data_IF_052853987632
#
_entry.id   IF_052853987632
#
_cell.length_a   1.000
_cell.length_b   1.000
_cell.length_c   1.000
_cell.angle_alpha   90.00
_cell.angle_beta   90.00
_cell.angle_gamma   90.00
#
_symmetry.space_group_name_H-M   'P 1'
#
loop_
_entity.id
_entity.type
_entity.pdbx_description
1 polymer ?
#
# COMPACT_ATOMS: atom_id res chain seq x y z
N UNK A 1 -8.11 20.98 -16.02
CA UNK A 1 -7.12 19.53 -15.79
C UNK A 1 -6.55 19.67 -14.61
N UNK A 2 -6.82 19.39 -13.31
CA UNK A 2 -5.98 18.99 -12.63
C UNK A 2 -4.77 18.19 -13.21
N UNK A 3 -3.31 19.07 -12.33
CA UNK A 3 -2.13 18.24 -12.41
C UNK A 3 -1.98 16.98 -11.43
N UNK A 4 -1.92 15.52 -11.28
CA UNK A 4 -1.51 15.17 -10.75
C UNK A 4 0.44 15.05 -10.04
N UNK A 5 0.23 15.22 -8.87
CA UNK A 5 1.11 15.48 -8.33
C UNK A 5 2.17 14.21 -8.37
N UNK A 6 3.47 14.33 -9.18
CA UNK A 6 4.43 12.93 -9.14
C UNK A 6 5.63 13.17 -8.14
N UNK A 7 6.23 12.05 -8.09
CA UNK A 7 7.87 11.95 -7.68
C UNK A 7 8.58 10.74 -8.81
N UNK A 8 9.57 10.50 -8.01
CA UNK A 8 10.68 9.46 -8.52
C UNK A 8 11.11 8.46 -7.92
N UNK A 9 10.77 7.34 -8.52
CA UNK A 9 11.35 6.16 -8.15
C UNK A 9 12.01 5.70 -8.61
N UNK A 10 13.45 4.88 -8.56
CA UNK A 10 14.73 4.38 -9.40
C UNK A 10 14.72 5.11 -10.69
N UNK A 11 14.77 6.38 -11.02
CA UNK A 11 14.49 7.37 -12.26
C UNK A 11 13.15 7.43 -12.91
N UNK A 12 12.12 6.30 -12.22
CA UNK A 12 10.96 6.90 -13.23
C UNK A 12 10.46 7.95 -12.57
N UNK A 13 9.56 8.46 -13.47
CA UNK A 13 8.44 9.58 -12.88
C UNK A 13 6.92 8.99 -12.47
N UNK A 14 6.82 8.56 -11.48
CA UNK A 14 5.57 8.37 -10.78
C UNK A 14 4.35 9.24 -10.29
N UNK A 15 3.50 8.88 -10.37
CA UNK A 15 1.88 9.62 -9.44
C UNK A 15 2.42 9.64 -7.84
N UNK A 16 2.03 10.49 -7.08
CA UNK A 16 2.31 10.32 -5.39
C UNK A 16 1.14 9.86 -5.38
N UNK A 17 0.11 9.63 -5.86
CA UNK A 17 -1.36 8.72 -5.35
C UNK A 17 -1.32 7.13 -6.61
N UNK A 18 -1.00 5.59 -6.08
CA UNK A 18 -1.03 4.95 -6.73
C UNK A 18 -2.18 4.01 -6.14
N UNK A 19 -2.52 3.19 -7.47
CA UNK A 19 -3.74 2.46 -7.21
C UNK A 19 -3.28 1.10 -6.52
N UNK A 20 -4.13 0.69 -5.15
CA UNK A 20 -3.77 -0.60 -4.50
C UNK A 20 -4.74 -1.47 -4.91
N UNK A 21 -4.51 -2.83 -5.52
CA UNK A 21 -5.15 -4.06 -6.29
C UNK A 21 -6.04 -5.13 -5.36
N UNK A 22 -5.34 -4.93 -3.91
CA UNK A 22 -5.89 -5.72 -3.13
C UNK A 22 -7.14 -5.79 -2.95
N UNK A 23 -8.41 -5.08 -3.11
CA UNK A 23 -9.51 -5.46 -3.08
C UNK A 23 -9.88 -5.70 -4.94
N UNK A 24 -9.18 -5.46 -5.39
CA UNK A 24 -9.82 -6.50 -6.80
C UNK A 24 -9.09 -7.89 -6.50
N UNK A 25 -8.37 -8.33 -6.02
CA UNK A 25 -8.66 -9.97 -6.08
C UNK A 25 -9.65 -10.68 -5.03
N UNK A 26 -10.60 -10.02 -4.49
CA UNK A 26 -11.70 -10.18 -3.62
C UNK A 26 -11.99 -11.03 -3.17
N UNK A 27 -11.06 -11.74 -2.59
CA UNK A 27 -10.58 -12.74 -1.10
C UNK A 27 -11.55 -12.21 -0.12
N UNK A 28 -10.75 -10.79 0.50
CA UNK A 28 -11.11 -10.08 1.70
C UNK A 28 -12.25 -8.90 1.52
N UNK A 29 -12.33 -8.88 0.17
CA UNK A 29 -13.11 -7.48 0.02
C UNK A 29 -14.14 -8.14 -0.46
N UNK A 30 -14.87 -9.00 -1.25
CA UNK A 30 -16.23 -9.09 -2.00
C UNK A 30 -15.93 -8.92 -3.33
N UNK A 31 -15.88 -9.86 -4.07
CA UNK A 31 -16.04 -9.93 -5.73
C UNK A 31 -16.00 -8.42 -6.50
N UNK A 32 -15.88 -8.01 -7.30
CA UNK A 32 -16.60 -7.73 -8.33
C UNK A 32 -16.31 -7.83 -9.80
N UNK A 33 -17.00 -8.01 -10.94
CA UNK A 33 -17.13 -8.11 -12.49
C UNK A 33 -15.35 -7.64 -12.66
N UNK A 34 -15.52 -8.63 -13.15
CA UNK A 34 -13.51 -8.52 -14.11
C UNK A 34 -13.84 -7.65 -14.70
N UNK A 35 -14.53 -6.80 -15.81
CA UNK A 35 -14.95 -5.39 -16.28
C UNK A 35 -14.59 -4.32 -15.27
N UNK A 36 -15.48 -4.25 -14.38
CA UNK A 36 -15.40 -3.19 -13.51
C UNK A 36 -14.21 -3.22 -13.05
N UNK A 37 -13.41 -4.10 -12.77
CA UNK A 37 -12.02 -4.00 -11.74
C UNK A 37 -10.94 -3.94 -13.15
N UNK A 38 -11.14 -4.36 -14.17
CA UNK A 38 -10.67 -3.69 -15.26
C UNK A 38 -10.65 -2.27 -16.05
N UNK A 39 -11.61 -1.91 -15.86
CA UNK A 39 -12.10 -0.41 -16.51
C UNK A 39 -11.47 1.07 -14.72
N UNK A 40 -11.53 0.09 -13.60
CA UNK A 40 -11.01 1.09 -12.30
C UNK A 40 -9.53 1.22 -12.89
N UNK A 41 -8.64 0.32 -12.98
CA UNK A 41 -7.49 0.47 -13.16
C UNK A 41 -7.35 1.41 -14.66
N UNK A 42 -7.52 1.42 -15.49
CA UNK A 42 -7.92 2.04 -16.57
C UNK A 42 -8.38 3.69 -15.84
N UNK A 43 -9.18 3.84 -15.89
CA UNK A 43 -10.10 5.14 -14.90
C UNK A 43 -8.83 5.51 -13.93
N UNK A 44 -7.90 4.84 -13.00
CA UNK A 44 -6.68 5.41 -12.54
C UNK A 44 -5.54 6.23 -13.19
N UNK A 45 -5.35 5.65 -14.96
CA UNK A 45 -4.48 6.28 -15.42
C UNK A 45 -5.53 7.72 -16.41
N UNK A 46 -6.13 7.23 -16.49
CA UNK A 46 -7.37 8.75 -17.04
C UNK A 46 -6.76 10.03 -15.61
N UNK A 47 -6.92 9.44 -14.80
CA UNK A 47 -7.27 10.37 -13.40
C UNK A 47 -5.55 10.74 -13.48
N UNK A 48 -4.47 10.38 -14.12
CA UNK A 48 -3.19 10.64 -14.05
C UNK A 48 -2.55 9.69 -13.00
N UNK A 49 -2.95 8.66 -12.25
CA UNK A 49 -2.56 7.52 -11.30
C UNK A 49 -1.71 6.50 -12.27
N UNK A 50 0.11 6.45 -12.50
CA UNK A 50 0.40 6.22 -13.25
C UNK A 50 0.87 4.64 -12.82
N UNK A 51 0.59 4.97 -11.33
CA UNK A 51 1.17 3.60 -10.28
C UNK A 51 0.74 2.91 -9.72
N UNK A 52 0.81 1.37 -10.49
CA UNK A 52 -0.54 0.52 -10.21
C UNK A 52 0.41 -0.53 -8.80
N UNK A 53 -0.07 -0.70 -7.96
CA UNK A 53 0.49 -2.00 -6.82
C UNK A 53 -0.39 -2.75 -6.95
N UNK A 54 0.27 -4.14 -6.78
CA UNK A 54 -0.59 -5.25 -6.86
C UNK A 54 0.38 -6.53 -6.40
N UNK A 55 -0.15 -7.93 -5.84
CA UNK A 55 0.52 -8.89 -5.71
C UNK A 55 -0.02 -9.95 -5.82
N UNK A 56 0.95 -11.61 -6.22
CA UNK A 56 0.54 -12.93 -6.40
C UNK A 56 -0.55 -13.15 -4.96
N UNK A 57 -0.13 -12.61 -3.92
CA UNK A 57 -1.66 -12.89 -2.90
C UNK A 57 -3.16 -12.58 -2.99
N UNK A 58 -3.12 -10.91 -3.57
CA UNK A 58 -4.34 -10.79 -3.74
C UNK A 58 -5.06 -11.39 -4.94
N UNK A 59 -6.33 -12.24 -4.13
CA UNK A 59 -6.84 -12.85 -4.91
C UNK A 59 -5.97 -14.27 -5.42
N UNK A 60 -4.92 -14.68 -4.81
CA UNK A 60 -4.35 -16.00 -5.50
C UNK A 60 -3.57 -15.76 -6.89
N UNK A 61 -3.46 -14.15 -7.66
CA UNK A 61 -2.80 -14.25 -8.65
C UNK A 61 -4.02 -13.20 -9.71
N UNK A 62 -5.38 -13.44 -9.25
CA UNK A 62 -6.37 -13.08 -9.88
C UNK A 62 -6.15 -11.56 -10.18
N UNK A 63 -6.14 -10.55 -8.92
CA UNK A 63 -5.32 -8.94 -9.74
C UNK A 63 -4.21 -8.67 -10.63
N UNK A 64 -3.54 -9.58 -10.58
CA UNK A 64 -2.54 -9.15 -11.74
C UNK A 64 -2.83 -9.73 -12.85
N UNK A 65 -3.75 -10.69 -12.75
CA UNK A 65 -4.06 -10.97 -14.05
C UNK A 65 -5.59 -9.30 -14.68
N UNK A 66 -5.93 -9.53 -13.71
CA UNK A 66 -6.70 -8.21 -13.59
C UNK A 66 -5.97 -7.05 -14.45
N UNK A 67 -5.18 -6.56 -13.75
CA UNK A 67 -4.22 -5.53 -14.14
C UNK A 67 -3.56 -6.10 -15.70
N UNK A 68 -3.01 -6.82 -15.98
CA UNK A 68 -2.44 -7.53 -17.29
C UNK A 68 -3.52 -7.17 -18.49
N UNK A 69 -5.03 -7.72 -18.28
CA UNK A 69 -6.07 -7.17 -18.98
C UNK A 69 -5.90 -5.45 -19.20
N UNK A 70 -5.76 -4.86 -17.97
CA UNK A 70 -5.72 -3.65 -18.38
C UNK A 70 -4.92 -2.86 -19.10
N UNK A 71 -3.65 -3.71 -18.58
CA UNK A 71 -2.45 -3.20 -19.99
C UNK A 71 -2.60 -3.61 -21.02
N UNK A 72 -3.42 -4.51 -21.77
CA UNK A 72 -3.56 -5.20 -22.69
C UNK A 72 -4.88 -3.94 -23.64
N UNK A 73 -5.39 -3.95 -22.83
CA UNK A 73 -6.41 -2.97 -23.21
C UNK A 73 -6.36 -1.86 -23.78
N UNK A 74 -5.36 -1.20 -22.42
CA UNK A 74 -4.49 -0.05 -23.20
C UNK A 74 -3.60 0.35 -24.04
N UNK A 75 -2.55 -0.93 -24.25
CA UNK A 75 -1.85 -1.09 -25.65
C UNK A 75 -0.58 -0.42 -25.07
N UNK A 76 -0.31 0.18 -24.76
CA UNK A 76 0.88 0.99 -24.24
C UNK A 76 1.44 0.84 -22.37
N UNK A 77 2.28 -0.22 -22.39
CA UNK A 77 3.02 -0.75 -21.21
C UNK A 77 3.51 0.62 -20.42
N UNK A 78 4.24 1.23 -21.11
CA UNK A 78 4.87 2.45 -20.59
C UNK A 78 4.16 3.46 -20.30
N UNK A 79 3.05 4.09 -19.72
CA UNK A 79 2.38 4.67 -19.24
C UNK A 79 2.05 4.16 -17.74
N UNK A 80 2.66 2.73 -18.02
CA UNK A 80 2.15 2.62 -16.50
C UNK A 80 3.77 1.85 -15.60
N UNK A 81 3.42 2.57 -14.34
CA UNK A 81 4.61 1.84 -13.51
C UNK A 81 3.69 0.66 -12.42
N UNK A 82 4.72 -0.52 -12.89
CA UNK A 82 3.72 -1.71 -12.28
C UNK A 82 4.58 -2.08 -10.68
N UNK A 83 4.39 -2.04 -9.45
CA UNK A 83 4.65 -2.96 -8.60
C UNK A 83 4.00 -3.99 -8.12
N UNK A 84 4.58 -4.93 -8.13
CA UNK A 84 4.22 -6.40 -7.79
C UNK A 84 5.40 -6.84 -6.65
N UNK A 85 4.66 -7.95 -5.90
CA UNK A 85 5.47 -8.54 -4.58
C UNK A 85 5.62 -10.09 -4.93
N UNK A 86 6.42 -10.39 -3.54
CA UNK A 86 6.58 -11.90 -3.90
C UNK A 86 7.09 -12.17 -2.14
N UNK A 87 6.80 -13.40 -2.07
CA UNK A 87 7.79 -14.14 -0.48
C UNK A 87 6.20 -14.35 0.71
N UNK A 88 4.78 -14.35 -0.13
CA UNK A 88 3.76 -14.81 0.70
C UNK A 88 3.87 -16.19 -0.14
N UNK A 89 3.18 -17.29 0.16
CA UNK A 89 2.34 -18.20 0.40
C UNK A 89 1.31 -18.63 0.83
N UNK A 90 0.68 -19.86 0.46
CA UNK A 90 -0.90 -20.55 1.36
C UNK A 90 -1.16 -21.56 0.78
N UNK A 91 -1.71 -22.10 2.07
CA UNK A 91 -2.40 -23.10 1.75
C UNK A 91 -3.45 -23.42 2.66
N UNK A 92 -3.79 -24.52 2.54
CA UNK A 92 -5.00 -24.77 3.41
C UNK A 92 -5.08 -23.98 5.40
N UNK A 93 -3.75 -24.25 5.88
CA UNK A 93 -3.42 -23.26 7.56
C UNK A 93 -3.73 -22.07 7.19
N UNK A 94 -3.25 -21.22 5.87
CA UNK A 94 -3.53 -19.90 5.70
C UNK A 94 -2.05 -19.50 5.13
N UNK A 95 -1.80 -17.80 5.68
CA UNK A 95 -0.79 -17.05 4.91
C UNK A 95 0.38 -17.34 5.20
N UNK A 96 1.46 -17.76 4.81
CA UNK A 96 2.49 -17.41 5.26
C UNK A 96 3.66 -17.29 4.67
N UNK A 97 5.48 -16.79 5.38
CA UNK A 97 6.40 -16.01 4.39
C UNK A 97 7.00 -17.40 3.86
N UNK A 98 7.60 -16.66 2.87
CA UNK A 98 8.40 -17.46 1.84
C UNK A 98 9.55 -17.34 1.22
N UNK A 99 10.43 -16.89 1.53
CA UNK A 99 11.53 -16.07 0.17
C UNK A 99 12.65 -17.06 -0.29
N UNK A 100 12.14 -18.28 0.15
CA UNK A 100 13.20 -19.15 -0.50
C UNK A 100 13.30 -18.68 -2.03
N UNK A 101 14.77 -19.35 -2.38
CA UNK A 101 15.29 -18.49 -4.14
C UNK A 101 14.21 -19.86 -4.67
N UNK A 102 13.95 -20.83 -4.70
CA UNK A 102 13.56 -21.85 -5.69
C UNK A 102 11.51 -21.28 -5.41
N UNK A 103 11.15 -20.63 -4.99
CA UNK A 103 9.66 -19.85 -4.52
C UNK A 103 10.14 -18.35 -5.38
N UNK A 104 10.79 -17.72 -5.39
CA UNK A 104 11.17 -16.28 -6.09
C UNK A 104 10.89 -16.39 -7.17
N UNK A 105 11.58 -17.08 -7.52
CA UNK A 105 11.91 -17.80 -9.35
C UNK A 105 10.41 -18.28 -9.65
N UNK A 106 9.53 -18.75 -9.03
CA UNK A 106 8.73 -19.71 -9.43
C UNK A 106 7.33 -18.33 -9.63
N UNK A 107 7.51 -17.62 -8.69
CA UNK A 107 6.62 -16.84 -8.82
C UNK A 107 6.90 -15.15 -9.64
N UNK A 108 8.13 -15.21 -9.79
CA UNK A 108 8.68 -14.20 -10.71
C UNK A 108 7.74 -14.56 -11.70
N UNK A 109 8.27 -15.67 -12.78
CA UNK A 109 8.09 -15.97 -13.64
C UNK A 109 6.33 -16.02 -14.11
N UNK A 110 5.73 -16.61 -12.81
CA UNK A 110 4.18 -16.83 -12.58
C UNK A 110 3.48 -15.15 -12.74
N UNK A 111 4.28 -14.38 -11.99
CA UNK A 111 3.65 -12.80 -12.61
C UNK A 111 4.04 -12.32 -13.32
N UNK A 112 4.83 -12.18 -14.02
CA UNK A 112 5.40 -11.62 -15.50
C UNK A 112 4.13 -12.63 -16.19
N UNK A 113 3.86 -13.73 -16.26
CA UNK A 113 2.56 -14.08 -17.37
C UNK A 113 1.44 -13.61 -17.16
N UNK A 114 0.87 -13.04 -15.87
CA UNK A 114 -0.23 -13.10 -15.64
C UNK A 114 -0.53 -11.62 -15.60
N UNK A 115 0.82 -10.42 -15.60
CA UNK A 115 0.81 -9.43 -15.98
C UNK A 115 0.56 -9.25 -17.32
N UNK A 116 0.87 -10.36 -18.31
CA UNK A 116 1.14 -10.04 -20.02
C UNK A 116 2.63 -9.31 -20.12
N UNK A 117 3.79 -9.13 -19.06
CA UNK A 117 5.03 -8.60 -19.60
C UNK A 117 6.60 -9.04 -19.28
N UNK A 118 7.07 -8.36 -19.91
CA UNK A 118 8.86 -9.24 -19.87
C UNK A 118 9.39 -8.59 -18.72
N UNK A 119 8.61 -7.53 -18.50
CA UNK A 119 9.67 -6.84 -17.17
C UNK A 119 8.30 -6.06 -16.17
N UNK A 120 9.03 -6.29 -14.77
CA UNK A 120 8.32 -4.91 -13.89
C UNK A 120 8.58 -4.34 -13.47
N UNK A 121 8.30 -2.86 -13.03
CA UNK A 121 9.03 -1.75 -12.81
C UNK A 121 9.28 -2.19 -11.12
N UNK A 122 8.40 -2.32 -10.49
CA UNK A 122 8.89 -2.29 -9.18
C UNK A 122 8.44 -3.84 -8.64
N UNK A 123 9.69 -4.78 -8.16
CA UNK A 123 9.37 -6.41 -7.05
C UNK A 123 9.99 -6.14 -5.87
N UNK A 124 8.53 -6.15 -4.99
CA UNK A 124 9.03 -5.73 -3.75
C UNK A 124 9.00 -7.27 -2.68
N UNK A 125 9.63 -7.55 -1.71
CA UNK A 125 9.49 -8.63 -0.86
C UNK A 125 8.16 -8.15 0.06
N UNK A 126 7.37 -8.71 0.09
CA UNK A 126 5.64 -8.50 0.42
C UNK A 126 5.91 -8.42 2.19
N UNK A 127 6.68 -9.17 2.99
CA UNK A 127 6.71 -9.24 4.42
C UNK A 127 8.46 -9.77 4.51
N UNK A 128 8.89 -9.62 5.68
CA UNK A 128 9.92 -10.28 6.13
C UNK A 128 9.78 -12.12 6.57
N UNK A 129 10.82 -12.94 5.28
CA UNK A 129 10.77 -14.25 5.84
C UNK A 129 11.92 -14.59 7.12
N UNK A 130 11.62 -14.48 8.54
CA UNK A 130 12.48 -15.35 9.44
C UNK A 130 13.20 -16.55 9.46
N UNK A 131 13.14 -17.01 8.39
CA UNK A 131 13.49 -18.42 8.38
C UNK A 131 14.53 -18.71 6.77
N UNK A 132 14.47 -17.08 6.15
CA UNK A 132 15.06 -17.10 4.66
C UNK A 132 16.17 -15.78 4.96
N UNK A 133 17.25 -15.80 4.95
CA UNK A 133 18.24 -14.54 5.38
C UNK A 133 18.32 -13.96 4.23
N UNK A 134 17.64 -12.32 4.86
CA UNK A 134 17.42 -11.50 3.92
C UNK A 134 18.59 -11.46 2.24
N UNK A 135 19.65 -11.69 2.98
CA UNK A 135 20.81 -11.64 2.49
C UNK A 135 20.89 -12.56 0.98
N UNK A 136 20.53 -13.63 1.02
CA UNK A 136 19.55 -14.45 0.31
C UNK A 136 19.10 -14.08 -0.82
N UNK A 137 17.80 -13.65 -0.06
CA UNK A 137 16.87 -13.11 -0.77
C UNK A 137 17.31 -11.56 -1.75
N UNK A 138 18.01 -11.00 -1.20
CA UNK A 138 18.53 -9.31 -1.95
C UNK A 138 19.69 -10.09 -3.13
N UNK A 139 20.33 -11.12 -3.29
CA UNK A 139 21.35 -11.63 -4.02
C UNK A 139 20.55 -12.00 -4.81
N UNK A 140 19.14 -13.05 -4.82
CA UNK A 140 18.13 -13.66 -6.01
C UNK A 140 17.46 -12.55 -6.78
N UNK A 141 16.97 -11.15 -5.67
CA UNK A 141 16.86 -9.98 -6.57
C UNK A 141 17.37 -9.39 -7.31
N UNK A 142 18.91 -9.41 -6.57
CA UNK A 142 20.06 -8.36 -7.89
C UNK A 142 20.33 -9.22 -9.22
N UNK A 143 20.03 -10.54 -9.22
CA UNK A 143 19.89 -11.50 -10.34
C UNK A 143 19.02 -11.57 -11.29
N UNK A 144 17.73 -11.06 -10.89
CA UNK A 144 16.57 -10.91 -11.65
C UNK A 144 16.02 -9.20 -12.19
N UNK A 145 17.18 -7.97 -11.58
CA UNK A 145 17.58 -7.08 -12.27
C UNK A 145 19.02 -7.20 -13.28
N UNK A 146 19.66 -8.09 -12.87
CA UNK A 146 20.53 -7.96 -14.15
C UNK A 146 19.79 -8.62 -15.10
N UNK A 147 19.20 -9.48 -15.37
CA UNK A 147 18.64 -10.48 -16.33
C UNK A 147 17.31 -9.72 -17.22
N UNK A 148 17.23 -8.31 -16.17
CA UNK A 148 16.17 -7.53 -17.17
C UNK A 148 14.88 -7.52 -16.56
N UNK A 149 14.48 -8.20 -15.91
CA UNK A 149 13.02 -9.25 -15.61
C UNK A 149 12.41 -7.85 -14.86
N UNK A 150 13.12 -7.04 -13.85
CA UNK A 150 13.27 -6.51 -13.01
C UNK A 150 13.98 -4.65 -13.07
N UNK A 151 13.02 -3.95 -12.53
CA UNK A 151 13.48 -2.62 -13.09
C UNK A 151 14.40 -1.99 -11.54
N UNK A 152 13.64 -2.38 -10.73
CA UNK A 152 13.40 -1.45 -9.30
C UNK A 152 13.35 -2.74 -8.35
N UNK A 153 13.99 -2.46 -6.98
CA UNK A 153 13.91 -3.39 -5.75
C UNK A 153 13.24 -3.06 -5.13
N UNK A 154 12.70 -3.47 -4.05
CA UNK A 154 12.09 -3.41 -3.15
C UNK A 154 11.72 -3.47 -1.82
N UNK A 155 10.96 -3.49 -1.03
CA UNK A 155 10.83 -4.14 -0.03
C UNK A 155 9.22 -3.79 1.06
N UNK A 156 8.49 -4.50 1.64
CA UNK A 156 7.66 -4.21 2.46
C UNK A 156 7.59 -4.64 3.92
N UNK A 157 7.02 -4.02 4.84
CA UNK A 157 7.12 -3.99 6.22
C UNK A 157 8.57 -4.40 7.17
N UNK A 158 9.40 -3.58 6.21
CA UNK A 158 10.71 -4.07 7.00
C UNK A 158 11.23 -3.30 7.62
N UNK A 159 12.17 -3.14 8.60
CA UNK A 159 12.84 -2.28 10.09
C UNK A 159 13.79 -2.00 9.50
N UNK A 160 14.80 -1.01 9.87
CA UNK A 160 15.42 -0.20 9.42
C UNK A 160 16.93 -0.94 9.24
N UNK A 161 17.25 -1.94 10.46
CA UNK A 161 18.55 -2.83 10.41
C UNK A 161 18.21 -3.94 9.23
N UNK A 162 16.94 -4.55 9.14
CA UNK A 162 16.22 -5.51 7.78
C UNK A 162 16.69 -4.76 6.36
N UNK A 163 16.24 -3.35 6.58
CA UNK A 163 16.65 -2.62 4.93
C UNK A 163 18.43 -2.61 5.33
N UNK A 164 19.11 -2.64 5.74
CA UNK A 164 20.64 -1.96 5.94
C UNK A 164 20.92 -3.58 5.73
N UNK A 165 20.52 -4.32 5.78
CA UNK A 165 21.26 -5.90 5.59
C UNK A 165 20.78 -6.02 4.20
N UNK A 166 19.58 -5.89 3.87
CA UNK A 166 19.26 -5.70 2.06
C UNK A 166 20.18 -4.92 1.26
N UNK A 167 20.49 -4.10 1.98
CA UNK A 167 21.30 -2.65 1.09
C UNK A 167 22.63 -3.05 1.04
N UNK A 168 23.37 -3.71 1.82
CA UNK A 168 24.63 -4.46 1.81
C UNK A 168 24.61 -5.55 0.40
N UNK A 169 23.63 -5.60 0.06
CA UNK A 169 24.09 -6.63 -0.79
C UNK A 169 23.08 -6.72 -2.06
N UNK A 170 21.75 -5.26 -2.21
CA UNK A 170 21.35 -5.64 -3.57
C UNK A 170 20.77 -3.92 -3.18
N UNK A 171 20.47 -2.88 -4.28
CA UNK A 171 20.04 -1.62 -4.22
C UNK A 171 18.80 -1.72 -3.84
N UNK A 172 18.06 -1.13 -2.71
CA UNK A 172 17.08 -1.13 -2.25
C UNK A 172 16.49 0.78 -3.14
N UNK A 173 15.33 0.31 -3.42
CA UNK A 173 14.28 1.85 -4.09
C UNK A 173 13.44 2.00 -3.40
N UNK A 174 12.51 1.14 -2.65
CA UNK A 174 11.50 1.36 -1.88
C UNK A 174 11.40 0.45 -0.51
N UNK A 175 10.60 1.07 0.25
CA UNK A 175 10.13 0.42 1.32
C UNK A 175 8.22 0.64 1.44
N UNK A 176 7.68 -0.25 1.41
CA UNK A 176 6.24 -0.28 1.55
C UNK A 176 5.63 -0.85 2.86
N UNK A 177 5.62 0.46 3.69
CA UNK A 177 4.61 -0.08 5.13
C UNK A 177 3.61 0.41 5.46
N UNK A 178 2.52 0.44 6.18
CA UNK A 178 1.14 0.51 6.68
C UNK A 178 1.54 1.93 7.11
N UNK A 179 0.95 3.15 6.81
CA UNK A 179 0.63 4.14 7.18
C UNK A 179 -0.21 5.37 6.57
N UNK A 180 -1.29 5.33 7.60
CA UNK A 180 -2.49 6.36 8.07
C UNK A 180 -2.46 7.48 9.34
N UNK A 181 -3.94 7.98 9.13
CA UNK A 181 -4.19 8.96 10.60
C UNK A 181 -4.07 8.27 12.05
N UNK A 182 -3.80 6.90 12.01
CA UNK A 182 -4.55 5.47 13.04
C UNK A 182 -3.02 4.47 13.16
N UNK A 183 -2.37 4.92 12.13
CA UNK A 183 -1.30 3.37 12.30
C UNK A 183 -0.04 4.12 11.91
N UNK A 184 0.64 4.78 12.84
CA UNK A 184 1.93 5.78 13.03
C UNK A 184 3.17 5.28 13.14
N UNK A 185 3.36 3.94 13.27
CA UNK A 185 4.51 3.52 13.39
C UNK A 185 5.71 3.71 12.97
N UNK A 186 5.52 3.77 11.97
CA UNK A 186 6.75 4.05 10.70
C UNK A 186 7.65 5.54 10.99
N UNK A 187 6.70 6.65 12.06
CA UNK A 187 7.13 8.11 12.35
C UNK A 187 7.24 8.35 13.81
N UNK A 188 6.67 7.03 14.73
CA UNK A 188 6.53 7.22 16.15
C UNK A 188 7.46 5.95 16.37
N UNK A 189 7.78 5.42 16.10
CA UNK A 189 8.75 4.51 16.77
C UNK A 189 10.81 4.80 16.12
N UNK A 190 11.49 4.62 16.87
CA UNK A 190 12.76 5.03 16.84
C UNK A 190 13.72 3.55 16.85
N UNK A 191 14.25 3.40 15.94
CA UNK A 191 15.45 2.35 15.84
C UNK A 191 16.90 2.95 15.76
N UNK A 192 17.70 2.99 16.11
CA UNK A 192 19.12 3.61 16.13
C UNK A 192 18.48 5.10 16.24
N UNK A 193 17.69 5.80 16.82
CA UNK A 193 17.15 7.30 17.11
C UNK A 193 16.97 7.45 15.92
N UNK A 194 16.50 6.95 14.97
CA UNK A 194 15.52 7.21 13.56
C UNK A 194 14.32 6.58 13.18
N UNK A 195 13.29 7.08 12.62
CA UNK A 195 12.02 6.53 11.89
C UNK A 195 12.33 6.26 11.01
N UNK A 196 11.87 5.11 10.23
CA UNK A 196 11.58 4.75 9.08
C UNK A 196 11.17 5.79 8.17
N UNK A 197 10.56 6.80 8.66
CA UNK A 197 10.76 7.74 7.24
C UNK A 197 11.53 8.72 7.60
N UNK A 198 12.10 8.53 8.53
CA UNK A 198 13.46 10.11 8.52
C UNK A 198 14.75 9.03 7.89
N UNK A 199 14.64 7.71 7.87
CA UNK A 199 15.80 6.82 7.26
C UNK A 199 16.03 6.32 6.26
N UNK A 200 14.34 6.19 5.41
CA UNK A 200 14.65 6.34 4.00
C UNK A 200 14.27 7.55 3.30
N UNK A 201 14.03 9.23 4.07
CA UNK A 201 14.51 10.01 3.30
C UNK A 201 15.79 10.20 3.20
N UNK A 202 16.70 10.45 3.84
CA UNK A 202 17.93 10.56 3.87
C UNK A 202 18.89 9.20 3.17
N UNK A 203 18.64 8.06 3.17
CA UNK A 203 18.66 7.12 2.19
C UNK A 203 18.00 7.28 1.12
N UNK A 204 17.27 8.20 0.40
CA UNK A 204 16.84 8.18 -1.02
C UNK A 204 16.28 6.51 -1.68
N UNK A 205 15.12 6.40 -0.47
CA UNK A 205 13.94 5.11 -0.59
C UNK A 205 13.24 5.55 -0.40
N UNK A 206 12.16 5.42 -1.54
CA UNK A 206 10.86 5.35 -1.16
C UNK A 206 9.92 4.93 -0.85
N UNK A 207 9.12 5.97 0.18
CA UNK A 207 8.29 5.13 1.27
C UNK A 207 6.65 5.12 0.23
N UNK A 208 6.24 4.11 -0.04
CA UNK A 208 5.04 3.72 -0.59
C UNK A 208 3.83 3.25 0.52
N UNK A 209 3.18 4.25 0.86
CA UNK A 209 2.07 3.39 2.15
C UNK A 209 1.12 2.77 1.55
N UNK A 210 0.82 1.52 2.43
CA UNK A 210 -0.64 0.82 2.66
C UNK A 210 -1.50 1.60 3.33
N UNK A 211 -2.79 1.04 3.33
CA UNK A 211 -3.57 0.79 4.43
C UNK A 211 -4.07 2.35 4.31
N UNK A 212 -3.74 3.09 3.27
CA UNK A 212 -3.64 4.59 3.61
C UNK A 212 -5.81 5.60 3.80
N UNK A 213 -6.29 4.49 3.94
CA UNK A 213 -7.67 4.78 4.33
C UNK A 213 -8.04 3.83 5.29
N UNK A 214 -7.15 3.03 6.00
CA UNK A 214 -7.19 2.25 7.33
C UNK A 214 -8.62 1.08 6.80
N UNK A 215 -8.76 0.37 5.82
CA UNK A 215 -9.57 -0.64 5.56
C UNK A 215 -10.80 -0.30 5.32
N UNK A 216 -10.98 1.66 4.60
CA UNK A 216 -11.63 2.10 4.47
C UNK A 216 -12.49 2.94 5.84
N UNK A 217 -12.02 2.76 7.21
CA UNK A 217 -12.36 3.45 8.24
C UNK A 217 -12.25 5.18 7.89
N UNK A 218 -11.11 5.93 7.39
CA UNK A 218 -10.75 6.94 6.94
C UNK A 218 -12.12 7.20 5.03
N UNK A 219 -12.76 6.28 5.00
CA UNK A 219 -13.27 6.38 3.33
C UNK A 219 -14.61 6.95 3.42
N UNK A 220 -15.09 7.59 4.82
CA UNK A 220 -16.36 8.22 4.75
C UNK A 220 -17.57 7.29 4.67
N UNK A 221 -17.52 5.88 4.39
CA UNK A 221 -18.70 5.39 4.08
C UNK A 221 -19.07 4.50 5.45
N UNK A 222 -17.89 4.13 5.98
CA UNK A 222 -18.06 2.84 7.39
C UNK A 222 -19.13 3.76 8.52
N UNK A 223 -19.87 3.51 8.90
CA UNK A 223 -20.90 4.17 10.07
C UNK A 223 -21.02 2.95 11.08
N UNK A 224 -21.60 3.59 12.12
CA UNK A 224 -21.49 3.05 13.65
C UNK A 224 -23.25 1.66 13.49
N UNK A 225 -22.73 0.72 13.70
CA UNK A 225 -23.96 -0.45 13.27
C UNK A 225 -24.06 -1.21 12.00
N UNK A 226 -22.77 -0.67 11.45
CA UNK A 226 -22.27 -1.49 9.93
C UNK A 226 -21.83 -3.10 10.09
N UNK A 227 -22.43 -3.56 9.22
CA UNK A 227 -22.09 -5.38 9.46
C UNK A 227 -21.06 -5.42 8.16
N UNK A 228 -20.24 -6.62 8.43
CA UNK A 228 -19.88 -6.76 7.44
C UNK A 228 -19.60 -8.21 6.85
N UNK A 229 -19.60 -9.04 5.82
CA UNK A 229 -19.97 -10.08 5.16
C UNK A 229 -18.67 -11.15 5.66
N UNK A 230 -19.19 -12.71 5.54
CA UNK A 230 -18.31 -13.54 6.00
C UNK A 230 -17.31 -13.55 4.60
N UNK A 231 -15.88 -13.49 5.53
CA UNK A 231 -14.81 -13.35 5.12
C UNK A 231 -14.14 -11.75 4.40
N UNK A 232 -14.87 -10.63 4.83
CA UNK A 232 -14.25 -9.54 4.66
C UNK A 232 -13.32 -8.92 5.83
N UNK A 233 -12.21 -8.28 5.23
CA UNK A 233 -10.93 -8.50 5.99
C UNK A 233 -11.42 -7.19 7.93
N UNK A 234 -12.49 -6.79 7.55
CA UNK A 234 -12.74 -5.84 8.89
C UNK A 234 -13.26 -6.64 9.98
N UNK A 235 -13.82 -7.81 9.64
CA UNK A 235 -14.18 -8.54 11.09
C UNK A 235 -13.05 -9.04 11.53
N UNK A 236 -11.76 -9.01 11.01
CA UNK A 236 -10.62 -9.88 12.10
C UNK A 236 -9.74 -8.67 12.43
N UNK A 237 -10.09 -7.37 11.95
CA UNK A 237 -9.84 -6.15 12.67
C UNK A 237 -10.17 -5.60 13.81
N UNK A 238 -8.97 -5.78 14.71
CA UNK A 238 -9.70 -5.28 16.08
C UNK A 238 -10.26 -3.54 15.72
N UNK A 239 -10.19 -3.15 15.45
CA UNK A 239 -10.32 -1.75 14.67
C UNK A 239 -11.72 -1.63 14.82
N UNK A 240 -12.23 -2.76 14.27
CA UNK A 240 -13.87 -2.95 13.97
C UNK A 240 -14.60 -3.67 15.05
N UNK A 241 -14.36 -3.41 16.23
CA UNK A 241 -14.83 -4.37 17.32
C UNK A 241 -15.07 -3.58 18.69
N UNK A 242 -16.11 -3.48 18.92
CA UNK A 242 -16.25 -2.22 20.31
C UNK A 242 -15.62 -3.10 21.97
N UNK A 243 -15.13 -2.06 22.12
CA UNK A 243 -15.12 -0.53 22.40
C UNK A 243 -14.51 0.17 21.35
N UNK A 244 -13.79 -0.41 20.94
CA UNK A 244 -12.79 0.43 19.76
C UNK A 244 -13.28 1.29 19.00
N UNK A 245 -13.90 0.23 18.15
CA UNK A 245 -14.77 1.19 16.47
C UNK A 245 -15.65 2.19 17.13
N UNK A 246 -16.55 2.40 18.35
CA UNK A 246 -16.92 3.66 18.73
C UNK A 246 -16.18 5.03 18.76
N UNK A 247 -14.53 4.35 19.71
CA UNK A 247 -13.29 5.24 19.67
C UNK A 247 -12.81 5.80 18.14
N UNK A 248 -12.62 4.99 17.35
CA UNK A 248 -12.19 5.16 15.76
C UNK A 248 -13.66 6.03 15.22
N UNK A 249 -14.66 5.64 15.37
CA UNK A 249 -15.97 6.52 14.34
C UNK A 249 -15.45 7.88 15.27
N UNK A 250 -15.54 8.17 16.42
CA UNK A 250 -15.50 9.51 17.28
C UNK A 250 -14.48 9.95 16.68
N UNK A 251 -13.31 9.59 16.29
CA UNK A 251 -12.15 10.09 15.65
C UNK A 251 -11.98 10.79 14.35
N UNK A 252 -13.26 9.95 13.68
CA UNK A 252 -13.85 9.98 11.90
C UNK A 252 -14.52 11.20 12.23
N UNK A 253 -15.11 11.34 12.77
CA UNK A 253 -16.66 12.06 13.02
C UNK A 253 -16.10 13.80 13.21
N UNK A 254 -15.21 13.60 14.50
CA UNK A 254 -14.52 15.33 14.35
C UNK A 254 -13.47 14.88 13.66
N UNK A 255 -12.49 14.15 12.72
CA UNK A 255 -11.70 14.77 11.63
C UNK A 255 -12.65 15.53 10.35
N UNK A 256 -14.09 14.27 10.14
CA UNK A 256 -14.60 14.84 9.05
C UNK A 256 -15.10 16.34 9.20
N UNK A 257 -15.78 16.66 10.59
CA UNK A 257 -16.03 17.91 10.46
C UNK A 257 -15.03 19.22 10.41
N UNK A 258 -13.89 18.74 10.81
CA UNK A 258 -12.73 19.44 10.66
C UNK A 258 -12.10 19.38 9.32
N UNK A 259 -12.17 18.26 8.29
CA UNK A 259 -11.57 18.78 7.01
C UNK A 259 -12.72 19.85 6.47
N UNK A 260 -14.14 19.42 6.84
CA UNK A 260 -15.12 20.23 5.98
C UNK A 260 -15.36 21.70 6.33
N UNK A 261 -14.81 22.05 7.97
CA UNK A 261 -14.97 23.14 8.22
C UNK A 261 -14.09 24.57 8.01
N UNK A 262 -12.30 23.84 7.73
CA UNK A 262 -11.21 24.22 7.71
C UNK A 262 -11.22 24.59 5.77
N UNK A 263 -11.16 23.14 5.49
CA UNK A 263 -10.89 23.03 3.96
C UNK A 263 -11.88 22.91 2.96
N UNK A 264 -13.14 22.61 3.10
CA UNK A 264 -14.47 21.76 2.40
C UNK A 264 -14.20 20.74 2.06
N UNK A 265 -13.38 19.78 2.86
CA UNK A 265 -12.95 18.64 1.76
C UNK A 265 -13.73 17.42 3.10
N UNK A 266 -13.94 16.47 2.57
CA UNK A 266 -14.02 15.45 2.95
C UNK A 266 -13.24 14.97 3.82
N UNK A 267 -13.36 13.44 4.61
CA UNK A 267 -12.37 12.72 5.95
C UNK A 267 -11.53 12.05 5.00
N UNK A 268 -12.14 11.32 3.72
CA UNK A 268 -11.09 10.68 2.82
C UNK A 268 -10.19 11.45 2.21
N UNK A 269 -10.07 12.83 1.60
CA UNK A 269 -9.53 13.78 1.03
C UNK A 269 -8.44 13.79 2.33
N UNK A 270 -8.79 14.48 3.56
CA UNK A 270 -8.23 15.08 4.41
C UNK A 270 -6.91 13.58 4.64
N UNK A 271 -7.27 12.41 4.98
CA UNK A 271 -6.64 11.26 5.41
C UNK A 271 -5.78 10.99 4.49
N UNK A 272 -6.21 11.30 2.80
CA UNK A 272 -4.73 11.40 1.75
C UNK A 272 -3.71 12.25 1.98
N UNK A 273 -4.56 13.04 2.09
CA UNK A 273 -3.84 14.53 2.18
C UNK A 273 -2.53 15.00 3.21
N UNK A 274 -2.93 14.91 4.49
CA UNK A 274 -2.02 14.10 6.00
C UNK A 274 -1.34 13.08 5.18
N UNK A 275 -1.26 12.10 4.34
CA UNK A 275 -0.18 10.89 4.41
C UNK A 275 1.06 11.96 3.63
N UNK A 276 0.22 12.47 2.20
CA UNK A 276 1.14 13.00 1.29
C UNK A 276 1.91 14.06 1.93
N UNK A 277 1.03 14.75 2.75
CA UNK A 277 2.40 16.22 3.29
C UNK A 277 3.31 15.63 4.66
N UNK A 278 3.25 14.18 4.78
CA UNK A 278 4.22 13.94 5.45
C UNK A 278 5.52 13.79 5.15
N UNK A 279 6.42 14.23 5.79
CA UNK A 279 8.10 14.38 4.86
C UNK A 279 8.27 13.38 5.02
N UNK A 280 8.70 12.89 3.55
CA UNK A 280 9.61 11.23 3.60
C UNK A 280 8.47 10.22 3.33
N UNK A 281 7.37 10.78 2.58
CA UNK A 281 5.96 9.98 1.96
C UNK A 281 6.31 9.91 0.17
N UNK A 282 6.67 9.09 -0.49
CA UNK A 282 6.20 9.40 -2.07
C UNK A 282 5.39 9.25 -2.49
N UNK A 283 4.79 8.21 -1.95
CA UNK A 283 3.29 7.55 -2.87
C UNK A 283 2.66 7.13 -1.80
N UNK A 284 0.84 7.70 -1.65
CA UNK A 284 -0.13 7.17 -0.98
C UNK A 284 -1.08 6.37 -1.82
N UNK A 285 -0.83 4.67 -1.63
CA UNK A 285 -1.57 3.50 -2.43
C UNK A 285 -3.05 3.52 -1.89
N UNK A 286 -3.94 4.25 -2.63
CA UNK A 286 -5.24 4.12 -3.05
C UNK A 286 -6.14 2.96 -3.21
N UNK A 287 -6.92 2.47 -2.71
CA UNK A 287 -7.48 0.85 -2.50
C UNK A 287 -8.55 1.20 -3.64
N UNK A 288 -9.03 0.66 -4.76
CA UNK A 288 -10.29 0.92 -5.06
C UNK A 288 -10.58 -0.52 -6.20
N UNK A 289 -11.76 -0.68 -6.21
CA UNK A 289 -11.89 -2.02 -7.18
C UNK A 289 -13.23 -1.65 -8.16
N UNK A 290 -13.62 -0.02 -8.16
CA UNK A 290 -14.53 0.23 -8.63
C UNK A 290 -14.61 1.98 -9.62
N UNK A 291 -14.71 2.14 -10.47
CA UNK A 291 -14.02 3.37 -11.22
C UNK A 291 -14.73 4.81 -9.85
N UNK A 292 -15.87 4.59 -9.60
CA UNK A 292 -16.45 5.55 -8.72
C UNK A 292 -15.74 5.77 -7.14
N UNK A 293 -14.78 4.88 -7.14
CA UNK A 293 -14.01 4.89 -5.73
C UNK A 293 -12.96 6.04 -5.80
N UNK A 294 -12.35 6.38 -7.91
CA UNK A 294 -11.79 7.39 -7.29
C UNK A 294 -11.85 8.94 -8.29
N UNK A 295 -12.76 9.06 -7.77
CA UNK A 295 -13.44 10.41 -7.87
C UNK A 295 -12.89 11.35 -7.25
N UNK A 296 -12.58 11.27 -5.72
CA UNK A 296 -12.43 12.26 -5.13
C UNK A 296 -10.78 12.15 -4.85
N UNK A 297 -10.13 11.28 -6.22
CA UNK A 297 -8.86 11.84 -5.94
C UNK A 297 -8.34 13.36 -6.57
N UNK A 298 -9.51 14.19 -7.66
CA UNK A 298 -8.91 15.10 -7.84
C UNK A 298 -9.39 16.52 -6.70
N UNK A 299 -9.73 15.50 -5.70
CA UNK A 299 -9.53 16.52 -4.34
C UNK A 299 -9.17 16.66 -3.32
N UNK A 300 -8.02 15.83 -3.64
CA UNK A 300 -6.76 15.69 -2.47
C UNK A 300 -5.64 16.41 -3.37
N UNK A 301 -5.42 16.70 -4.19
CA UNK A 301 -4.61 17.53 -5.19
C UNK A 301 -4.47 18.61 -4.95
N UNK A 302 -3.72 19.98 -4.87
CA UNK A 302 -3.51 21.53 -5.38
C UNK A 302 -3.95 22.18 -4.13
N UNK A 303 -4.17 21.59 -2.52
CA UNK A 303 -3.89 22.20 -1.54
C UNK A 303 -2.87 20.92 -0.38
N UNK A 304 -2.61 21.65 0.91
CA UNK A 304 -1.57 21.22 2.12
C UNK A 304 -2.03 21.46 3.40
N UNK A 305 -1.48 20.79 4.10
CA UNK A 305 -1.99 21.09 5.73
C UNK A 305 -0.96 21.93 6.11
N UNK A 306 -0.92 22.57 6.91
CA UNK A 306 -0.06 23.60 7.59
C UNK A 306 0.17 22.75 8.84
N UNK A 307 1.18 23.39 9.70
CA UNK A 307 1.27 22.68 11.21
C UNK A 307 0.63 22.87 11.93
N UNK A 308 -0.38 23.96 12.30
CA UNK A 308 -1.21 23.90 13.00
C UNK A 308 -2.82 23.03 12.55
N UNK A 309 -3.27 22.93 11.44
CA UNK A 309 -3.52 21.76 10.82
C UNK A 309 -3.03 20.43 11.25
N UNK A 310 -2.03 19.60 11.27
CA UNK A 310 -1.07 18.76 11.44
C UNK A 310 -1.24 18.68 12.98
N UNK A 311 -1.33 19.30 13.81
CA UNK A 311 -1.34 19.53 15.58
C UNK A 311 -2.72 19.28 15.85
N UNK A 312 -3.82 19.51 14.63
CA UNK A 312 -5.15 19.52 15.60
C UNK A 312 -5.30 18.17 15.18
N UNK A 313 -5.32 17.49 13.80
CA UNK A 313 -5.34 16.68 13.95
C UNK A 313 -4.97 15.28 14.29
N UNK A 314 -3.50 15.62 15.14
CA UNK A 314 -3.17 14.78 16.15
C UNK A 314 -3.66 14.76 17.51
N UNK A 315 -4.44 15.84 17.99
CA UNK A 315 -5.31 16.22 19.34
C UNK A 315 -6.15 15.45 19.31
N UNK A 316 -6.72 15.70 17.77
CA UNK A 316 -8.39 14.69 17.47
C UNK A 316 -8.11 13.78 18.05
N UNK A 317 -7.36 12.27 17.14
CA UNK A 317 -6.62 11.41 16.88
C UNK A 317 -6.37 10.83 18.61
N UNK A 318 -5.36 11.66 19.34
CA UNK A 318 -4.86 11.21 20.63
C UNK A 318 -6.06 11.49 21.25
N UNK A 319 -7.08 12.37 21.54
CA UNK A 319 -8.24 12.62 22.48
C UNK A 319 -9.49 11.33 22.24
N UNK A 320 -9.44 11.05 20.97
CA UNK A 320 -10.61 10.00 20.44
C UNK A 320 -9.82 8.46 20.29
N UNK A 321 -9.05 8.19 20.33
CA UNK A 321 -8.85 6.77 20.64
C UNK A 321 -7.42 6.67 21.49
N UNK A 322 -8.63 5.95 22.61
CA UNK A 322 -7.31 5.25 23.96
C UNK A 322 -6.36 4.04 24.20
N UNK A 323 -6.99 3.52 22.80
CA UNK A 323 -5.84 2.11 22.79
C UNK A 323 -5.96 2.04 21.47
N UNK A 324 -4.89 2.53 20.84
CA UNK A 324 -4.54 2.39 18.86
C UNK A 324 -3.96 1.07 18.89
N UNK A 325 -4.34 0.52 17.70
CA UNK A 325 -4.36 -0.87 17.32
C UNK A 325 -3.50 -0.73 16.04
N UNK A 326 -2.35 -1.04 16.12
CA UNK A 326 -1.21 -1.45 14.78
C UNK A 326 -1.90 -2.87 13.80
N UNK A 327 -1.26 -2.45 12.26
CA UNK A 327 -1.43 -3.82 11.74
C UNK A 327 -0.67 -5.18 12.09
N UNK A 328 -0.33 -5.55 12.97
CA UNK A 328 0.26 -6.60 13.49
C UNK A 328 -0.77 -7.62 13.09
N UNK A 329 -2.05 -7.67 13.40
CA UNK A 329 -2.86 -8.57 12.95
C UNK A 329 -2.67 -9.42 11.81
N UNK A 330 -2.56 -8.39 10.69
CA UNK A 330 -1.88 -8.83 9.38
C UNK A 330 -0.80 -9.44 9.00
N UNK A 331 0.30 -9.60 10.31
CA UNK A 331 1.66 -10.34 9.81
C UNK A 331 1.69 -11.45 9.22
N UNK A 332 1.93 -12.25 8.54
CA UNK A 332 1.94 -13.53 8.06
C UNK A 332 2.49 -14.59 8.97
N UNK A 333 1.73 -15.53 9.20
CA UNK A 333 2.37 -16.57 9.92
C UNK A 333 4.02 -17.48 9.45
N UNK A 334 4.59 -17.54 11.00
CA UNK A 334 6.03 -18.14 9.92
C UNK A 334 5.64 -19.68 9.37
N UNK A 335 6.57 -19.67 8.27
CA UNK A 335 6.76 -21.27 7.40
C UNK A 335 6.69 -22.27 8.45
N UNK A 336 6.47 -23.17 8.50
CA UNK A 336 6.83 -24.43 9.41
C UNK A 336 7.32 -25.07 8.43
N UNK A 337 8.61 -25.83 9.03
CA UNK A 337 9.80 -26.46 9.31
C UNK A 337 9.42 -28.02 7.68
#
# INVERSE_FOLDING_TARGET
MFCMETTTIAGVKVSRIGLGTWAIGGLDWGAVPDDVAVATCLNALERGINLIDTAPIYGHGHAEEIVGRALRAHGRREDFFIATKFGLDWNERGVFANSTTARLRQELEASLRRLGTETIDLYQVHWPDTRTPIAETAAQLAEFQRQGKVRALGVSNFSIAQMEEFRAVAPLSSNQPPYNLFERQIDDQREHGQSILSWCAVNNVAILTWSTLCRSLLGGRVHRGMSFDKGDIRRVDPKFREPRFSEYMTAVERLAAFARERYGKSVLELAVRWVLDRHGVSVALWGAKRPDQLDAVSGVISWQLDDAAMAEIDRIVKESVTDPVGPEYLAPKVREG
#
